data_IF_914636920813
#
_entry.id   IF_914636920813
#
_cell.length_a   1.000
_cell.length_b   1.000
_cell.length_c   1.000
_cell.angle_alpha   90.00
_cell.angle_beta   90.00
_cell.angle_gamma   90.00
#
_symmetry.space_group_name_H-M   'P 1'
#
loop_
_entity.id
_entity.type
_entity.pdbx_description
1 polymer ?
#
# COMPACT_ATOMS: atom_id res chain seq x y z
N UNK A 1 -10.37 0.23 -2.24
CA UNK A 1 -9.42 1.44 -2.27
C UNK A 1 -7.97 1.28 -2.93
N UNK A 2 -7.34 1.60 -3.94
CA UNK A 2 -5.93 1.10 -4.09
C UNK A 2 -4.60 2.46 -4.90
N UNK A 3 -3.68 2.58 -5.03
CA UNK A 3 -3.21 3.17 -5.44
C UNK A 3 -1.87 2.91 -6.11
N UNK A 4 -1.17 2.38 -7.13
CA UNK A 4 0.48 2.45 -7.71
C UNK A 4 0.88 3.10 -7.01
N UNK A 5 2.16 2.65 -6.56
CA UNK A 5 3.56 2.91 -6.01
C UNK A 5 4.62 2.25 -6.59
N UNK A 6 6.06 2.77 -6.50
CA UNK A 6 7.57 2.66 -6.75
C UNK A 6 7.63 1.82 -5.88
N UNK A 7 8.33 0.07 -5.74
CA UNK A 7 9.21 -0.12 -5.11
C UNK A 7 10.90 -0.34 -5.73
N UNK A 8 11.75 0.22 -4.81
CA UNK A 8 12.68 0.62 -5.77
C UNK A 8 13.70 -1.11 -6.06
N UNK A 9 13.33 -1.98 -5.40
CA UNK A 9 13.62 -3.49 -6.25
C UNK A 9 12.75 -4.26 -7.06
N UNK A 10 11.55 -3.45 -6.87
CA UNK A 10 10.81 -4.47 -7.94
C UNK A 10 9.67 -3.84 -9.04
N UNK A 11 10.08 -2.01 -8.99
CA UNK A 11 9.71 -1.26 -9.74
C UNK A 11 8.33 -0.81 -9.67
N UNK A 12 7.61 -0.59 -10.53
CA UNK A 12 5.72 -0.39 -10.48
C UNK A 12 5.13 -1.33 -9.47
N UNK A 13 4.49 -0.52 -8.73
CA UNK A 13 3.48 -2.21 -7.81
C UNK A 13 2.14 -1.60 -7.58
N UNK A 14 1.12 -2.04 -7.56
CA UNK A 14 -0.33 -1.70 -6.65
C UNK A 14 -0.40 -2.29 -5.97
N UNK A 15 -0.51 -1.08 -4.49
CA UNK A 15 -0.96 -1.16 -3.33
C UNK A 15 -2.60 -1.15 -2.68
N UNK A 16 -2.99 -2.52 -2.16
CA UNK A 16 -4.60 -2.54 -2.47
C UNK A 16 -4.14 -2.24 -0.22
N UNK A 17 -5.00 -0.73 -0.45
CA UNK A 17 -4.96 -0.17 1.12
C UNK A 17 -6.21 -0.61 1.84
N UNK A 18 -7.55 -0.84 1.24
CA UNK A 18 -8.54 -1.37 1.94
C UNK A 18 -9.20 -2.40 1.27
N UNK A 19 -9.27 -3.65 2.03
CA UNK A 19 -10.32 -4.96 1.52
C UNK A 19 -11.33 -5.68 2.33
N UNK A 20 -12.37 -5.19 2.55
CA UNK A 20 -13.37 -5.62 3.24
C UNK A 20 -14.71 -6.29 2.52
N UNK A 21 -14.73 -7.68 2.81
CA UNK A 21 -15.73 -8.29 2.94
C UNK A 21 -16.97 -8.53 3.55
N UNK A 22 -18.33 -8.04 3.23
CA UNK A 22 -19.44 -8.51 3.85
C UNK A 22 -19.35 -9.60 4.34
N UNK A 23 -20.02 -9.72 5.75
CA UNK A 23 -19.79 -11.59 6.43
C UNK A 23 -20.72 -12.66 5.42
N UNK A 24 -21.96 -11.71 4.60
CA UNK A 24 -22.70 -12.72 3.57
C UNK A 24 -22.23 -13.01 2.40
N UNK A 25 -20.98 -12.40 2.24
CA UNK A 25 -20.53 -12.75 0.73
C UNK A 25 -18.34 -13.58 1.07
N UNK A 26 -18.73 -14.05 2.30
CA UNK A 26 -17.17 -14.64 2.17
C UNK A 26 -17.61 -16.23 2.16
N UNK A 27 -16.71 -16.57 1.42
CA UNK A 27 -16.91 -18.14 0.31
C UNK A 27 -17.80 -18.53 -0.29
N UNK A 28 -18.52 -17.12 -1.20
CA UNK A 28 -19.16 -17.74 -2.37
C UNK A 28 -18.50 -16.83 -3.47
N UNK A 29 -17.08 -16.67 -3.46
CA UNK A 29 -16.75 -16.59 -4.24
C UNK A 29 -16.19 -14.70 -4.77
N UNK A 30 -16.82 -14.50 -4.27
CA UNK A 30 -16.97 -12.36 -4.87
C UNK A 30 -15.12 -11.89 -4.81
N UNK A 31 -14.70 -12.77 -3.95
CA UNK A 31 -13.19 -12.10 -4.31
C UNK A 31 -12.42 -12.78 -5.62
N UNK A 32 -12.54 -13.68 -6.12
CA UNK A 32 -12.08 -14.31 -6.77
C UNK A 32 -11.80 -12.88 -8.29
N UNK A 33 -12.05 -12.11 -8.58
CA UNK A 33 -12.22 -10.65 -9.56
C UNK A 33 -11.55 -9.79 -9.02
N UNK A 34 -10.71 -9.88 -7.35
CA UNK A 34 -9.87 -8.82 -7.22
C UNK A 34 -7.93 -9.56 -7.40
N UNK A 35 -7.08 -8.74 -7.74
CA UNK A 35 -7.56 -7.62 -8.14
C UNK A 35 -7.92 -7.29 -9.91
N UNK A 36 -8.23 -7.95 -10.37
CA UNK A 36 -8.72 -8.44 -11.90
C UNK A 36 -9.45 -6.97 -12.56
N UNK A 37 -9.98 -6.16 -11.85
CA UNK A 37 -10.74 -4.79 -12.57
C UNK A 37 -9.69 -3.41 -11.51
N UNK A 38 -9.01 -2.61 -12.05
CA UNK A 38 -8.63 -1.67 -11.54
C UNK A 38 -8.37 -0.70 -12.40
N UNK A 39 -9.56 -0.24 -12.77
CA UNK A 39 -9.55 1.53 -13.81
C UNK A 39 -9.22 2.77 -12.52
N UNK A 40 -7.55 3.23 -13.28
CA UNK A 40 -8.47 4.85 -13.12
C UNK A 40 -8.99 5.62 -13.67
N UNK A 41 -9.67 6.79 -13.11
CA UNK A 41 -9.47 7.55 -14.49
C UNK A 41 -8.39 8.62 -14.35
N UNK A 42 -8.33 9.07 -15.69
CA UNK A 42 -7.18 9.95 -16.12
C UNK A 42 -7.93 11.21 -15.42
N UNK A 43 -6.98 12.54 -15.41
CA UNK A 43 -7.04 13.85 -15.60
C UNK A 43 -8.53 14.15 -16.32
N UNK A 44 -9.07 13.73 -17.67
CA UNK A 44 -10.59 13.96 -17.77
C UNK A 44 -11.27 13.43 -17.69
N UNK A 45 -11.86 11.94 -16.43
CA UNK A 45 -11.95 11.65 -16.21
C UNK A 45 -12.60 10.06 -16.77
N UNK A 46 -11.67 9.74 -18.00
CA UNK A 46 -11.68 8.63 -19.06
C UNK A 46 -11.31 7.38 -18.16
N UNK A 47 -11.76 6.25 -18.07
CA UNK A 47 -11.09 5.28 -17.65
C UNK A 47 -10.06 4.65 -18.37
N UNK A 48 -8.92 4.53 -17.77
CA UNK A 48 -7.49 4.55 -18.28
C UNK A 48 -7.82 2.81 -16.80
N UNK A 49 -7.34 1.98 -18.03
CA UNK A 49 -7.59 0.26 -17.48
C UNK A 49 -5.78 0.54 -17.86
N UNK A 50 -5.18 0.91 -16.32
CA UNK A 50 -3.62 0.95 -15.82
C UNK A 50 -3.71 -0.91 -15.96
N UNK A 51 -2.97 -1.23 -16.71
CA UNK A 51 -2.56 -2.54 -17.10
C UNK A 51 -2.02 -3.18 -16.04
N UNK A 52 -2.44 -3.68 -15.39
CA UNK A 52 -2.01 -5.24 -13.67
C UNK A 52 -0.72 -5.50 -14.67
N UNK A 53 -0.87 -5.78 -15.30
CA UNK A 53 0.64 -6.61 -16.66
C UNK A 53 1.46 -5.69 -16.72
N UNK A 54 1.90 -4.11 -15.84
CA UNK A 54 2.94 -3.31 -15.85
C UNK A 54 3.21 -3.50 -14.54
N UNK A 55 2.60 -3.85 -13.91
CA UNK A 55 2.74 -3.82 -11.85
C UNK A 55 3.57 -4.95 -11.56
N UNK A 56 4.39 -5.33 -11.53
CA UNK A 56 5.05 -6.76 -10.83
C UNK A 56 4.36 -7.34 -10.08
N UNK A 57 4.23 -6.56 -8.91
CA UNK A 57 3.40 -7.12 -7.81
C UNK A 57 2.21 -6.57 -7.20
N UNK A 58 1.06 -7.15 -6.26
CA UNK A 58 0.28 -6.39 -5.49
C UNK A 58 0.31 -6.72 -4.37
N UNK A 59 0.64 -5.40 -3.55
CA UNK A 59 0.78 -5.40 -2.17
C UNK A 59 -0.57 -5.13 -1.02
N UNK A 60 -0.38 -5.17 0.02
CA UNK A 60 -1.33 -4.86 0.96
C UNK A 60 -0.80 -5.26 2.60
N UNK A 61 -1.49 -4.77 3.41
CA UNK A 61 -1.02 -4.97 4.87
C UNK A 61 -2.57 -5.58 5.37
N UNK A 62 -2.72 -6.59 6.06
CA UNK A 62 -3.73 -7.30 6.56
C UNK A 62 -3.63 -6.51 8.12
N UNK A 63 -4.48 -6.49 9.10
CA UNK A 63 -4.36 -6.40 9.98
C UNK A 63 -4.14 -8.36 10.74
N UNK A 64 -3.42 -7.98 12.00
CA UNK A 64 -3.23 -9.61 12.96
C UNK A 64 -4.81 -10.36 12.71
N UNK A 65 -4.92 -11.50 12.06
CA UNK A 65 -6.05 -12.12 11.31
C UNK A 65 -5.57 -13.59 11.75
N UNK A 66 -6.97 -14.26 11.97
CA UNK A 66 -7.08 -15.23 11.80
C UNK A 66 -6.77 -16.57 10.70
N UNK A 67 -6.08 -17.58 11.23
CA UNK A 67 -5.26 -18.55 10.23
C UNK A 67 -5.94 -18.37 9.05
N UNK A 68 -7.43 -18.70 9.23
CA UNK A 68 -8.19 -18.98 7.97
C UNK A 68 -8.03 -17.93 6.31
N UNK A 69 -7.84 -16.48 7.50
CA UNK A 69 -7.60 -15.16 6.63
C UNK A 69 -5.86 -15.91 5.90
N UNK A 70 -5.06 -15.80 6.52
CA UNK A 70 -3.79 -16.09 6.08
C UNK A 70 -3.55 -17.14 5.06
N UNK A 71 -4.58 -18.49 4.99
CA UNK A 71 -4.41 -19.42 4.49
C UNK A 71 -5.25 -18.90 3.31
N UNK A 72 -6.01 -17.97 2.89
CA UNK A 72 -7.05 -17.70 2.14
C UNK A 72 -5.84 -16.99 1.35
N UNK A 73 -4.93 -15.79 1.58
CA UNK A 73 -4.15 -15.11 0.88
C UNK A 73 -2.95 -16.35 0.26
N UNK A 74 -2.24 -17.34 0.85
CA UNK A 74 -1.43 -18.18 0.90
C UNK A 74 -2.27 -19.04 -0.59
N UNK A 75 -3.26 -19.13 -0.18
CA UNK A 75 -3.84 -19.91 -1.53
C UNK A 75 -3.91 -19.15 -2.71
N UNK A 76 -3.66 -18.15 -2.77
CA UNK A 76 -3.31 -17.28 -3.66
C UNK A 76 -2.16 -16.75 -4.15
N UNK A 77 -1.07 -16.93 -3.66
CA UNK A 77 0.25 -16.94 -4.14
C UNK A 77 0.50 -15.75 -2.92
N UNK A 78 -0.05 -14.96 -2.25
CA UNK A 78 0.27 -14.23 -1.29
C UNK A 78 1.62 -14.79 -0.66
N UNK A 79 3.04 -14.14 -0.16
CA UNK A 79 3.76 -14.35 0.57
C UNK A 79 3.68 -13.48 1.93
N UNK A 80 3.72 -14.17 3.37
CA UNK A 80 3.75 -12.79 4.07
C UNK A 80 4.94 -12.33 4.54
N UNK A 81 5.50 -10.95 4.30
CA UNK A 81 6.88 -10.23 4.08
C UNK A 81 6.93 -10.06 5.40
N UNK A 82 6.40 -10.08 6.45
CA UNK A 82 6.34 -9.80 7.82
C UNK A 82 7.72 -11.11 8.02
N UNK A 83 6.82 -12.24 7.71
CA UNK A 83 7.80 -13.66 8.34
C UNK A 83 8.57 -13.86 7.68
N UNK A 84 8.57 -13.45 6.14
CA UNK A 84 9.79 -13.99 5.39
C UNK A 84 11.04 -13.41 5.45
N UNK A 85 10.88 -12.03 5.78
CA UNK A 85 11.59 -10.90 5.19
C UNK A 85 12.26 -10.11 6.43
N UNK A 86 10.73 -10.23 8.05
CA UNK A 86 11.32 -8.99 9.10
C UNK A 86 10.70 -7.96 8.58
N UNK A 87 9.94 -7.09 7.61
CA UNK A 87 9.71 -6.18 7.64
C UNK A 87 8.51 -5.47 8.90
N UNK A 88 8.68 -4.62 9.20
CA UNK A 88 8.17 -3.98 9.97
C UNK A 88 7.45 -2.11 9.41
N UNK A 89 5.95 -2.08 9.93
CA UNK A 89 5.29 -1.18 9.40
C UNK A 89 5.88 0.06 10.44
N UNK A 90 5.99 1.16 10.11
CA UNK A 90 6.04 2.31 11.33
C UNK A 90 5.24 3.70 10.33
N UNK A 91 4.07 3.98 11.21
CA UNK A 91 4.01 5.24 10.89
C UNK A 91 4.11 6.53 11.85
N UNK A 92 4.54 8.10 11.36
CA UNK A 92 4.67 8.91 11.90
C UNK A 92 3.57 9.59 11.95
N UNK A 93 3.15 9.99 13.13
CA UNK A 93 2.14 10.79 13.31
C UNK A 93 2.35 12.58 13.16
N UNK A 94 1.80 13.25 12.82
CA UNK A 94 1.52 14.82 12.72
C UNK A 94 2.19 15.65 13.56
N UNK A 95 2.16 15.66 14.53
CA UNK A 95 3.35 16.43 15.52
C UNK A 95 4.42 15.96 15.42
N UNK A 96 4.78 14.56 15.49
CA UNK A 96 6.29 14.01 15.29
C UNK A 96 6.42 14.73 14.12
N UNK A 97 6.03 14.62 12.82
CA UNK A 97 6.19 14.90 11.84
C UNK A 97 6.87 16.25 11.33
N UNK A 98 5.70 16.95 11.57
CA UNK A 98 5.69 18.60 11.70
C UNK A 98 6.93 18.80 12.60
N UNK A 99 7.60 18.38 13.30
CA UNK A 99 8.77 18.56 13.97
C UNK A 99 10.13 18.23 13.51
N UNK A 100 9.83 16.67 12.33
CA UNK A 100 10.91 16.56 11.27
C UNK A 100 11.32 17.28 10.97
N UNK A 101 10.15 17.81 9.92
CA UNK A 101 10.40 18.90 9.01
C UNK A 101 10.88 20.12 8.91
N UNK A 102 10.30 20.56 10.59
CA UNK A 102 10.59 21.88 10.82
C UNK A 102 12.19 21.60 11.53
N UNK A 103 12.56 20.97 12.12
CA UNK A 103 13.89 20.47 12.33
C UNK A 103 14.68 20.22 11.68
N UNK A 104 14.44 19.82 9.94
CA UNK A 104 15.06 20.03 8.84
C UNK A 104 15.38 20.95 8.22
N UNK A 105 14.17 22.36 8.12
CA UNK A 105 14.75 23.35 7.80
C UNK A 105 15.68 24.37 8.79
N UNK A 106 15.41 24.34 9.87
CA UNK A 106 16.50 24.87 10.97
C UNK A 106 17.75 24.45 10.75
N UNK A 107 18.54 23.34 10.47
CA UNK A 107 19.64 22.74 9.93
C UNK A 107 20.11 23.29 8.52
N UNK A 108 19.16 23.13 8.02
CA UNK A 108 19.78 24.33 6.59
C UNK A 108 19.84 25.73 6.32
N UNK A 109 19.70 26.34 7.27
CA UNK A 109 19.64 27.95 7.15
C UNK A 109 20.13 27.94 8.62
N UNK A 110 21.87 27.81 9.07
CA UNK A 110 22.67 28.03 9.94
C UNK A 110 23.22 29.76 9.83
N UNK A 111 22.98 30.11 8.53
CA UNK A 111 23.28 31.67 8.82
C UNK A 111 22.63 32.60 8.49
N UNK A 112 21.68 33.60 9.56
CA UNK A 112 21.44 34.37 9.56
C UNK A 112 20.96 34.77 10.85
N UNK A 113 21.92 34.99 12.07
CA UNK A 113 22.20 35.62 13.14
C UNK A 113 23.85 36.49 13.15
N UNK A 114 24.17 36.98 12.59
CA UNK A 114 24.76 37.99 13.16
C UNK A 114 25.00 38.82 12.11
N UNK A 115 24.13 39.78 12.38
CA UNK A 115 24.05 41.55 12.12
C UNK A 115 23.19 42.15 13.55
#
# INVERSE_FOLDING_TARGET
>A
FHYLTYCTWDGPILFGEDLYVMPEFRGSGGIRGYPHKVGSLDEKGEPQDIPFQRCSQFRFISAESPQATIDFFHKRGAIDVTIRNNWHVFRIDRDPLVKLVEGVAAKLNPVSSQL
#
